data_IF_104962195205
#
_entry.id   IF_104962195205
#
_cell.length_a   1.000
_cell.length_b   1.000
_cell.length_c   1.000
_cell.angle_alpha   90.00
_cell.angle_beta   90.00
_cell.angle_gamma   90.00
#
_symmetry.space_group_name_H-M   'P 1'
#
loop_
_entity.id
_entity.type
_entity.pdbx_description
1 polymer ?
2 non-polymer ?
3 water ?
#
# COMPACT_ATOMS: atom_id res chain seq x y z
N UNK A 1 -4.84 -12.37 -20.14
CA UNK A 1 -5.62 -11.29 -19.45
C UNK A 1 -5.95 -11.67 -18.01
N UNK A 2 -5.85 -10.71 -17.10
CA UNK A 2 -6.30 -10.89 -15.72
C UNK A 2 -7.75 -11.38 -15.73
N UNK A 3 -8.04 -12.46 -15.01
CA UNK A 3 -9.42 -12.98 -15.00
C UNK A 3 -10.34 -12.03 -14.24
N UNK A 4 -11.63 -12.08 -14.55
CA UNK A 4 -12.59 -11.24 -13.79
C UNK A 4 -12.55 -11.58 -12.32
N UNK A 5 -12.43 -12.87 -12.01
CA UNK A 5 -12.39 -13.33 -10.62
C UNK A 5 -11.16 -12.74 -9.92
N UNK A 6 -10.02 -12.79 -10.59
CA UNK A 6 -8.77 -12.24 -10.04
C UNK A 6 -8.84 -10.73 -9.89
N UNK A 7 -9.48 -10.08 -10.86
CA UNK A 7 -9.61 -8.62 -10.82
C UNK A 7 -10.44 -8.22 -9.60
N UNK A 8 -11.49 -8.97 -9.32
CA UNK A 8 -12.32 -8.67 -8.15
C UNK A 8 -11.50 -8.82 -6.86
N UNK A 9 -10.76 -9.92 -6.77
CA UNK A 9 -9.90 -10.14 -5.60
C UNK A 9 -8.86 -9.03 -5.41
N UNK A 10 -8.24 -8.60 -6.50
CA UNK A 10 -7.27 -7.50 -6.44
C UNK A 10 -7.91 -6.19 -6.01
N UNK A 11 -9.05 -5.87 -6.63
CA UNK A 11 -9.68 -4.60 -6.37
C UNK A 11 -10.42 -4.54 -5.05
N UNK A 12 -10.95 -5.68 -4.59
CA UNK A 12 -11.97 -5.64 -3.55
C UNK A 12 -11.76 -6.50 -2.30
N UNK A 13 -10.76 -7.38 -2.31
CA UNK A 13 -10.56 -8.29 -1.17
C UNK A 13 -9.34 -7.93 -0.33
N UNK A 14 -9.57 -7.75 0.96
CA UNK A 14 -8.46 -7.65 1.91
C UNK A 14 -8.87 -8.33 3.22
N UNK A 15 -8.94 -9.65 3.17
CA UNK A 15 -9.49 -10.43 4.28
C UNK A 15 -8.63 -10.30 5.51
N UNK A 16 -9.24 -10.07 6.65
CA UNK A 16 -8.51 -9.97 7.92
C UNK A 16 -9.24 -9.12 8.94
N UNK A 17 -8.82 -9.23 10.21
CA UNK A 17 -9.50 -8.55 11.32
C UNK A 17 -9.15 -7.09 11.54
N UNK A 18 -7.95 -6.70 11.15
CA UNK A 18 -7.47 -5.35 11.46
C UNK A 18 -6.67 -4.81 10.29
N UNK A 19 -7.34 -4.65 9.13
CA UNK A 19 -6.68 -4.30 7.88
C UNK A 19 -5.94 -2.97 7.95
N UNK A 20 -6.49 -2.01 8.71
CA UNK A 20 -5.90 -0.67 8.77
C UNK A 20 -4.88 -0.50 9.91
N UNK A 21 -4.65 -1.57 10.67
CA UNK A 21 -3.69 -1.56 11.76
C UNK A 21 -2.34 -1.02 11.33
N UNK A 22 -1.72 -0.26 12.24
CA UNK A 22 -0.37 0.24 11.98
C UNK A 22 0.65 -0.91 11.76
N UNK A 23 0.35 -2.10 12.29
CA UNK A 23 1.21 -3.25 12.06
C UNK A 23 1.26 -3.66 10.57
N UNK A 24 0.28 -3.21 9.78
CA UNK A 24 0.21 -3.54 8.36
C UNK A 24 0.90 -2.52 7.46
N UNK A 25 1.47 -1.48 8.06
CA UNK A 25 2.07 -0.39 7.26
C UNK A 25 3.09 -0.92 6.25
N UNK A 26 4.06 -1.74 6.70
CA UNK A 26 5.07 -2.26 5.75
C UNK A 26 4.43 -3.12 4.66
N UNK A 27 3.47 -3.97 5.01
CA UNK A 27 2.81 -4.78 3.99
C UNK A 27 2.25 -3.91 2.87
N UNK A 28 1.58 -2.83 3.25
CA UNK A 28 0.92 -1.93 2.29
C UNK A 28 1.92 -1.10 1.50
N UNK A 29 2.92 -0.57 2.21
CA UNK A 29 3.89 0.35 1.61
C UNK A 29 4.85 -0.36 0.67
N UNK A 30 5.31 -1.54 1.08
CA UNK A 30 6.21 -2.31 0.26
C UNK A 30 5.51 -2.68 -1.05
N UNK A 31 4.21 -2.94 -0.96
CA UNK A 31 3.41 -3.22 -2.14
C UNK A 31 3.23 -1.97 -2.98
N UNK A 32 2.77 -0.90 -2.34
CA UNK A 32 2.50 0.35 -3.04
C UNK A 32 3.77 0.90 -3.74
N UNK A 33 4.92 0.81 -3.05
CA UNK A 33 6.17 1.41 -3.53
C UNK A 33 6.99 0.42 -4.38
N UNK A 34 6.34 -0.66 -4.77
CA UNK A 34 6.82 -1.58 -5.83
C UNK A 34 8.05 -2.37 -5.42
N UNK A 35 8.08 -2.83 -4.18
CA UNK A 35 9.20 -3.64 -3.73
C UNK A 35 8.79 -5.07 -3.41
N UNK A 36 7.67 -5.48 -3.98
CA UNK A 36 7.16 -6.86 -3.83
C UNK A 36 6.89 -7.53 -5.16
N UNK A 37 7.30 -6.87 -6.25
CA UNK A 37 7.16 -7.45 -7.59
C UNK A 37 8.37 -8.34 -7.92
N UNK A 38 8.10 -9.60 -8.24
CA UNK A 38 9.14 -10.57 -8.59
C UNK A 38 9.66 -11.37 -7.41
N UNK A 39 10.00 -10.67 -6.34
CA UNK A 39 10.41 -11.27 -5.08
C UNK A 39 10.13 -10.26 -3.96
N UNK A 40 10.14 -10.72 -2.72
CA UNK A 40 9.96 -9.83 -1.60
C UNK A 40 11.30 -9.19 -1.27
N UNK A 41 11.38 -7.86 -1.33
CA UNK A 41 12.59 -7.21 -0.85
C UNK A 41 12.70 -7.50 0.66
N UNK A 42 13.83 -8.10 1.10
CA UNK A 42 13.92 -8.56 2.48
C UNK A 42 13.90 -7.46 3.55
N UNK A 43 14.56 -6.33 3.30
CA UNK A 43 14.70 -5.27 4.29
C UNK A 43 14.55 -3.93 3.58
N UNK A 44 13.71 -3.06 4.12
CA UNK A 44 13.59 -1.72 3.58
C UNK A 44 13.19 -0.71 4.63
N UNK A 45 13.84 0.45 4.57
CA UNK A 45 13.56 1.55 5.50
C UNK A 45 12.79 2.68 4.81
N UNK A 46 11.75 3.16 5.48
CA UNK A 46 11.08 4.41 5.11
C UNK A 46 11.40 5.49 6.11
N UNK A 47 11.67 6.69 5.60
CA UNK A 47 12.07 7.82 6.44
C UNK A 47 10.90 8.83 6.51
N UNK A 48 10.51 9.22 7.72
CA UNK A 48 9.34 10.10 7.94
C UNK A 48 9.68 11.60 8.08
N UNK A 49 10.97 11.91 7.99
CA UNK A 49 11.43 13.29 8.04
C UNK A 49 11.26 13.97 6.70
N UNK A 50 11.31 15.30 6.73
CA UNK A 50 11.26 16.09 5.52
C UNK A 50 12.35 15.65 4.55
N UNK A 51 12.03 15.68 3.27
CA UNK A 51 13.03 15.42 2.25
C UNK A 51 14.20 16.42 2.36
N UNK A 52 13.92 17.63 2.85
CA UNK A 52 14.99 18.62 3.08
C UNK A 52 16.02 18.08 4.07
N UNK A 53 15.54 17.48 5.15
CA UNK A 53 16.43 16.93 6.17
C UNK A 53 17.21 15.74 5.65
N UNK A 54 16.58 14.91 4.82
CA UNK A 54 17.27 13.76 4.25
C UNK A 54 18.31 14.20 3.22
N UNK A 55 17.98 15.18 2.37
CA UNK A 55 18.97 15.73 1.42
C UNK A 55 20.17 16.35 2.14
N UNK A 56 19.89 17.00 3.28
CA UNK A 56 20.94 17.64 4.06
C UNK A 56 22.00 16.64 4.57
N UNK A 57 21.65 15.36 4.65
CA UNK A 57 22.61 14.32 5.07
C UNK A 57 23.82 14.27 4.13
N UNK A 58 23.61 14.63 2.87
CA UNK A 58 24.68 14.62 1.87
C UNK A 58 25.76 15.67 2.16
N UNK A 59 25.52 16.53 3.13
CA UNK A 59 26.56 17.45 3.61
C UNK A 59 26.93 17.24 5.08
N UNK A 60 26.57 16.07 5.62
CA UNK A 60 26.85 15.76 7.02
C UNK A 60 28.07 14.84 7.20
N UNK A 61 27.96 13.79 8.01
CA UNK A 61 29.14 12.99 8.42
C UNK A 61 29.49 11.96 7.34
N UNK A 62 30.66 12.11 6.72
CA UNK A 62 31.12 11.13 5.73
C UNK A 62 31.39 9.79 6.43
N UNK A 63 30.86 8.70 5.86
CA UNK A 63 31.17 7.35 6.29
C UNK A 63 31.30 6.42 5.10
N UNK A 64 32.08 5.34 5.24
CA UNK A 64 32.17 4.36 4.15
C UNK A 64 30.87 3.59 4.04
N UNK A 65 30.44 3.34 2.81
CA UNK A 65 29.26 2.54 2.59
C UNK A 65 29.56 1.10 2.99
N UNK A 66 28.52 0.34 3.29
CA UNK A 66 28.69 -1.06 3.68
C UNK A 66 29.38 -1.87 2.58
N UNK A 67 29.17 -1.48 1.32
CA UNK A 67 29.75 -2.18 0.17
C UNK A 67 31.11 -1.65 -0.28
N UNK A 68 31.72 -0.78 0.52
CA UNK A 68 33.03 -0.27 0.17
C UNK A 68 33.05 0.98 -0.69
N UNK A 69 31.91 1.39 -1.26
CA UNK A 69 31.84 2.67 -1.95
C UNK A 69 32.06 3.84 -0.98
N UNK A 70 32.44 4.97 -1.54
CA UNK A 70 32.94 6.09 -0.75
C UNK A 70 32.11 7.35 -0.96
N UNK A 71 30.80 7.17 -1.07
CA UNK A 71 29.89 8.31 -1.26
C UNK A 71 28.76 8.26 -0.25
N UNK A 72 29.02 7.62 0.90
CA UNK A 72 28.02 7.56 1.97
C UNK A 72 28.19 8.63 3.05
N UNK A 73 27.06 8.95 3.67
CA UNK A 73 26.99 9.97 4.69
C UNK A 73 26.05 9.51 5.76
N UNK A 74 26.38 9.83 7.01
CA UNK A 74 25.51 9.52 8.14
C UNK A 74 24.87 10.82 8.63
N UNK A 75 23.58 10.74 8.93
CA UNK A 75 22.88 11.87 9.52
C UNK A 75 23.48 12.25 10.87
N UNK A 76 23.62 13.56 11.11
CA UNK A 76 24.11 14.06 12.39
C UNK A 76 23.19 13.70 13.53
N UNK A 77 21.89 13.79 13.25
CA UNK A 77 20.87 13.52 14.25
C UNK A 77 20.10 12.26 13.90
N UNK A 78 19.38 11.70 14.88
CA UNK A 78 18.50 10.58 14.58
C UNK A 78 17.29 11.08 13.78
N UNK A 79 16.67 10.15 13.08
CA UNK A 79 15.46 10.42 12.33
C UNK A 79 14.41 9.39 12.66
N UNK A 80 13.14 9.80 12.57
CA UNK A 80 11.99 8.91 12.70
C UNK A 80 11.87 8.09 11.42
N UNK A 81 12.04 6.78 11.56
CA UNK A 81 12.01 5.86 10.42
C UNK A 81 11.14 4.66 10.74
N UNK A 82 10.76 3.95 9.70
CA UNK A 82 10.08 2.69 9.86
C UNK A 82 10.92 1.65 9.17
N UNK A 83 11.24 0.61 9.91
CA UNK A 83 12.04 -0.50 9.47
C UNK A 83 11.07 -1.61 9.07
N UNK A 84 11.20 -2.05 7.81
CA UNK A 84 10.41 -3.16 7.27
C UNK A 84 11.29 -4.38 7.02
N UNK A 85 10.95 -5.50 7.66
CA UNK A 85 11.71 -6.75 7.52
C UNK A 85 10.73 -7.88 7.35
N UNK A 86 11.02 -8.74 6.37
CA UNK A 86 10.22 -9.95 6.18
C UNK A 86 10.10 -10.75 7.47
N UNK A 87 8.89 -11.26 7.72
CA UNK A 87 8.65 -12.17 8.81
C UNK A 87 9.18 -13.56 8.42
N UNK A 88 9.21 -14.47 9.39
CA UNK A 88 9.60 -15.85 9.12
C UNK A 88 8.62 -16.56 8.20
N UNK A 89 7.40 -16.04 8.13
CA UNK A 89 6.31 -16.66 7.35
C UNK A 89 6.20 -16.15 5.92
N UNK A 90 6.80 -14.98 5.66
CA UNK A 90 6.75 -14.35 4.34
C UNK A 90 7.32 -15.24 3.24
N UNK A 91 6.56 -15.35 2.16
CA UNK A 91 6.95 -16.14 1.02
C UNK A 91 6.27 -15.58 -0.23
N UNK A 92 7.06 -15.08 -1.17
CA UNK A 92 6.55 -14.59 -2.45
C UNK A 92 5.59 -15.61 -3.05
N UNK A 93 4.44 -15.15 -3.61
CA UNK A 93 4.03 -13.76 -3.78
C UNK A 93 3.26 -13.16 -2.60
N UNK A 94 3.29 -13.84 -1.46
CA UNK A 94 2.68 -13.34 -0.23
C UNK A 94 3.75 -12.79 0.69
N UNK A 95 4.21 -11.58 0.35
CA UNK A 95 5.24 -10.92 1.12
C UNK A 95 4.61 -10.42 2.41
N UNK A 96 5.32 -10.62 3.52
CA UNK A 96 4.84 -10.22 4.84
C UNK A 96 5.98 -9.60 5.60
N UNK A 97 5.69 -8.50 6.28
CA UNK A 97 6.72 -7.71 6.91
C UNK A 97 6.34 -7.39 8.34
N UNK A 98 7.36 -7.35 9.19
CA UNK A 98 7.25 -6.75 10.50
C UNK A 98 7.56 -5.26 10.38
N UNK A 99 6.64 -4.45 10.87
CA UNK A 99 6.78 -3.00 10.91
C UNK A 99 7.32 -2.59 12.28
N UNK A 100 8.43 -1.85 12.28
CA UNK A 100 9.01 -1.34 13.52
C UNK A 100 9.33 0.13 13.35
N UNK A 101 8.72 0.97 14.18
CA UNK A 101 9.08 2.38 14.20
C UNK A 101 10.24 2.57 15.18
N UNK A 102 11.28 3.24 14.70
CA UNK A 102 12.46 3.51 15.53
C UNK A 102 12.96 4.90 15.23
N UNK A 103 13.83 5.42 16.10
CA UNK A 103 14.55 6.64 15.78
C UNK A 103 16.02 6.25 15.74
N UNK A 104 16.63 6.39 14.57
CA UNK A 104 18.04 6.01 14.37
C UNK A 104 18.73 7.00 13.45
N UNK A 105 20.06 7.00 13.47
CA UNK A 105 20.78 7.71 12.40
C UNK A 105 20.64 6.94 11.10
N UNK A 106 20.57 7.67 10.00
CA UNK A 106 20.53 6.99 8.71
C UNK A 106 21.84 7.19 7.98
N UNK A 107 22.20 6.20 7.16
CA UNK A 107 23.36 6.33 6.30
C UNK A 107 22.85 6.15 4.88
N UNK A 108 23.15 7.13 4.03
CA UNK A 108 22.69 7.12 2.63
C UNK A 108 23.88 7.32 1.73
N UNK A 109 23.78 6.83 0.49
CA UNK A 109 24.77 7.14 -0.52
C UNK A 109 24.22 8.36 -1.27
N UNK A 110 25.09 9.32 -1.57
CA UNK A 110 24.69 10.53 -2.29
C UNK A 110 25.37 10.57 -3.64
N UNK A 111 24.60 10.89 -4.67
CA UNK A 111 25.10 10.85 -6.03
C UNK A 111 24.40 11.85 -6.93
N UNK A 112 24.95 12.05 -8.11
CA UNK A 112 24.37 12.99 -9.06
C UNK A 112 24.83 14.42 -8.81
N UNK A 113 24.30 15.35 -9.62
CA UNK A 113 24.50 16.79 -9.46
C UNK A 113 23.14 17.45 -9.67
N UNK A 114 22.57 18.07 -8.62
CA UNK A 114 23.11 18.18 -7.26
C UNK A 114 23.24 16.82 -6.59
N UNK A 115 24.14 16.73 -5.61
CA UNK A 115 24.37 15.47 -4.91
C UNK A 115 23.21 15.23 -3.94
N UNK A 116 22.45 14.16 -4.18
CA UNK A 116 21.25 13.85 -3.38
C UNK A 116 21.25 12.37 -3.02
N UNK A 117 20.42 11.97 -2.03
CA UNK A 117 20.42 10.53 -1.71
C UNK A 117 19.99 9.67 -2.88
N UNK A 118 20.79 8.64 -3.15
CA UNK A 118 20.48 7.71 -4.23
C UNK A 118 20.33 6.26 -3.75
N UNK A 119 20.69 6.02 -2.49
CA UNK A 119 20.69 4.65 -1.96
C UNK A 119 20.59 4.74 -0.46
N UNK A 120 19.84 3.82 0.13
CA UNK A 120 19.79 3.75 1.58
C UNK A 120 20.73 2.65 2.02
N UNK A 121 21.75 3.03 2.79
CA UNK A 121 22.81 2.07 3.15
C UNK A 121 22.53 1.29 4.43
N UNK A 122 22.13 2.01 5.47
CA UNK A 122 21.92 1.39 6.79
C UNK A 122 21.29 2.36 7.75
N UNK A 123 20.73 1.82 8.81
CA UNK A 123 20.34 2.63 9.96
C UNK A 123 21.18 2.20 11.15
N UNK A 124 21.61 3.16 11.97
CA UNK A 124 22.53 2.87 13.08
C UNK A 124 22.05 3.51 14.39
N UNK B 1 13.47 6.26 -18.00
CA UNK B 1 14.09 5.45 -16.90
C UNK B 1 14.04 6.28 -15.64
N UNK B 2 13.52 5.68 -14.57
CA UNK B 2 13.39 6.34 -13.27
C UNK B 2 14.78 6.79 -12.80
N UNK B 3 14.90 8.05 -12.35
CA UNK B 3 16.18 8.54 -11.85
C UNK B 3 16.51 7.89 -10.50
N UNK B 4 17.80 7.81 -10.20
CA UNK B 4 18.23 7.28 -8.91
C UNK B 4 17.64 8.10 -7.77
N UNK B 5 17.57 9.42 -7.94
CA UNK B 5 16.96 10.29 -6.93
C UNK B 5 15.49 9.94 -6.69
N UNK B 6 14.74 9.79 -7.78
CA UNK B 6 13.33 9.41 -7.72
C UNK B 6 13.17 7.99 -7.14
N UNK B 7 14.08 7.08 -7.47
CA UNK B 7 14.01 5.71 -6.93
C UNK B 7 14.20 5.73 -5.41
N UNK B 8 15.15 6.55 -4.95
CA UNK B 8 15.33 6.70 -3.51
C UNK B 8 14.06 7.25 -2.86
N UNK B 9 13.43 8.24 -3.49
CA UNK B 9 12.20 8.80 -2.91
C UNK B 9 11.09 7.76 -2.85
N UNK B 10 10.97 6.98 -3.92
CA UNK B 10 9.98 5.89 -3.96
C UNK B 10 10.25 4.81 -2.91
N UNK B 11 11.50 4.36 -2.83
CA UNK B 11 11.81 3.25 -1.94
C UNK B 11 11.88 3.65 -0.49
N UNK B 12 12.27 4.89 -0.23
CA UNK B 12 12.71 5.27 1.11
C UNK B 12 12.07 6.48 1.77
N UNK B 13 11.25 7.23 1.03
CA UNK B 13 10.70 8.45 1.63
C UNK B 13 9.22 8.33 1.91
N UNK B 14 8.83 8.62 3.16
CA UNK B 14 7.43 8.83 3.46
C UNK B 14 7.24 10.01 4.43
N UNK B 15 7.58 11.19 3.93
CA UNK B 15 7.59 12.43 4.71
C UNK B 15 6.20 12.88 5.07
N UNK B 16 5.22 12.46 4.27
CA UNK B 16 3.91 13.10 4.30
C UNK B 16 2.91 12.32 5.10
N UNK B 17 3.36 11.23 5.72
CA UNK B 17 2.45 10.35 6.42
C UNK B 17 2.99 9.87 7.73
N UNK B 18 2.04 9.49 8.58
CA UNK B 18 2.32 8.83 9.84
C UNK B 18 2.16 7.32 9.64
N UNK B 19 3.17 6.54 10.01
CA UNK B 19 3.05 5.09 9.95
C UNK B 19 2.04 4.53 10.98
N UNK B 20 1.65 5.32 11.97
CA UNK B 20 0.65 4.88 12.94
C UNK B 20 -0.76 5.35 12.60
N UNK B 21 -0.93 5.96 11.43
CA UNK B 21 -2.27 6.35 10.98
C UNK B 21 -3.15 5.13 10.67
N UNK B 22 -4.42 5.24 11.04
CA UNK B 22 -5.45 4.29 10.63
C UNK B 22 -6.21 4.81 9.41
N UNK B 23 -6.06 6.10 9.11
CA UNK B 23 -6.84 6.71 8.04
C UNK B 23 -6.11 6.83 6.71
N UNK B 24 -4.87 6.31 6.67
CA UNK B 24 -4.06 6.32 5.45
C UNK B 24 -4.26 5.02 4.68
N UNK B 25 -5.11 4.14 5.19
CA UNK B 25 -5.28 2.81 4.59
C UNK B 25 -5.66 2.88 3.12
N UNK B 26 -6.68 3.65 2.81
CA UNK B 26 -7.09 3.74 1.40
C UNK B 26 -5.99 4.25 0.50
N UNK B 27 -5.24 5.26 0.95
CA UNK B 27 -4.17 5.78 0.13
C UNK B 27 -3.17 4.73 -0.24
N UNK B 28 -2.82 3.91 0.74
CA UNK B 28 -1.84 2.85 0.53
C UNK B 28 -2.40 1.69 -0.27
N UNK B 29 -3.62 1.26 0.06
CA UNK B 29 -4.19 0.09 -0.60
C UNK B 29 -4.60 0.37 -2.03
N UNK B 30 -5.16 1.55 -2.28
CA UNK B 30 -5.50 1.93 -3.67
C UNK B 30 -4.26 1.96 -4.53
N UNK B 31 -3.16 2.42 -3.95
CA UNK B 31 -1.88 2.36 -4.63
C UNK B 31 -1.39 0.92 -4.82
N UNK B 32 -1.40 0.15 -3.73
CA UNK B 32 -0.91 -1.25 -3.76
C UNK B 32 -1.64 -2.10 -4.81
N UNK B 33 -2.96 -1.94 -4.85
CA UNK B 33 -3.82 -2.74 -5.72
C UNK B 33 -4.05 -2.13 -7.11
N UNK B 34 -3.22 -1.15 -7.43
CA UNK B 34 -3.07 -0.66 -8.82
C UNK B 34 -4.31 0.07 -9.34
N UNK B 35 -4.92 0.85 -8.46
CA UNK B 35 -6.08 1.63 -8.86
C UNK B 35 -5.80 3.14 -8.89
N UNK B 36 -4.51 3.48 -8.94
CA UNK B 36 -4.06 4.87 -8.99
C UNK B 36 -3.11 5.15 -10.15
N UNK B 37 -3.08 4.24 -11.13
CA UNK B 37 -2.24 4.39 -12.31
C UNK B 37 -3.05 4.97 -13.47
N UNK B 38 -2.53 6.03 -14.10
CA UNK B 38 -3.23 6.71 -15.20
C UNK B 38 -4.26 7.72 -14.71
N UNK B 39 -5.01 7.32 -13.68
CA UNK B 39 -5.96 8.19 -12.98
C UNK B 39 -6.33 7.59 -11.62
N UNK B 40 -6.85 8.44 -10.73
CA UNK B 40 -7.34 7.97 -9.43
C UNK B 40 -8.73 7.36 -9.59
N UNK B 41 -8.87 6.07 -9.29
CA UNK B 41 -10.20 5.49 -9.28
C UNK B 41 -10.97 6.23 -8.20
N UNK B 42 -12.12 6.83 -8.55
CA UNK B 42 -12.80 7.72 -7.59
C UNK B 42 -13.41 7.04 -6.35
N UNK B 43 -13.87 5.81 -6.50
CA UNK B 43 -14.59 5.11 -5.43
C UNK B 43 -14.22 3.64 -5.49
N UNK B 44 -13.85 3.06 -4.34
CA UNK B 44 -13.52 1.64 -4.27
C UNK B 44 -13.76 1.09 -2.89
N UNK B 45 -14.32 -0.12 -2.84
CA UNK B 45 -14.57 -0.80 -1.56
C UNK B 45 -13.66 -2.01 -1.40
N UNK B 46 -13.09 -2.15 -0.21
CA UNK B 46 -12.37 -3.36 0.18
C UNK B 46 -13.18 -4.11 1.20
N UNK B 47 -13.23 -5.43 1.04
CA UNK B 47 -14.01 -6.28 1.91
C UNK B 47 -13.06 -7.10 2.78
N UNK B 48 -13.34 -7.15 4.09
CA UNK B 48 -12.42 -7.74 5.07
C UNK B 48 -12.88 -9.10 5.61
N UNK B 49 -14.05 -9.54 5.17
CA UNK B 49 -14.49 -10.90 5.49
C UNK B 49 -13.68 -11.90 4.68
N UNK B 50 -13.84 -13.18 4.99
CA UNK B 50 -13.11 -14.21 4.28
C UNK B 50 -13.52 -14.24 2.80
N UNK B 51 -12.61 -14.69 1.95
CA UNK B 51 -12.96 -14.90 0.55
C UNK B 51 -14.14 -15.87 0.40
N UNK B 52 -14.17 -16.92 1.22
CA UNK B 52 -15.30 -17.86 1.18
C UNK B 52 -16.62 -17.14 1.43
N UNK B 53 -16.66 -16.30 2.47
CA UNK B 53 -17.89 -15.57 2.80
C UNK B 53 -18.31 -14.64 1.66
N UNK B 54 -17.35 -14.00 1.02
CA UNK B 54 -17.66 -13.11 -0.11
C UNK B 54 -18.16 -13.90 -1.33
N UNK B 55 -17.48 -14.99 -1.66
CA UNK B 55 -17.94 -15.87 -2.74
C UNK B 55 -19.35 -16.39 -2.52
N UNK B 56 -19.69 -16.65 -1.26
CA UNK B 56 -21.03 -17.16 -0.89
C UNK B 56 -22.16 -16.20 -1.18
N UNK B 57 -21.86 -14.90 -1.28
CA UNK B 57 -22.89 -13.90 -1.62
C UNK B 57 -23.56 -14.25 -2.95
N UNK B 58 -22.81 -14.88 -3.85
CA UNK B 58 -23.37 -15.25 -5.15
C UNK B 58 -24.51 -16.26 -5.04
N UNK B 59 -24.67 -16.85 -3.85
CA UNK B 59 -25.75 -17.79 -3.57
C UNK B 59 -26.84 -17.16 -2.67
N UNK B 60 -26.70 -15.87 -2.40
CA UNK B 60 -27.59 -15.18 -1.46
C UNK B 60 -28.70 -14.40 -2.18
N UNK B 61 -29.09 -13.22 -1.69
CA UNK B 61 -30.30 -12.57 -2.18
C UNK B 61 -30.07 -11.91 -3.55
N UNK B 62 -30.81 -12.34 -4.56
CA UNK B 62 -30.85 -11.64 -5.84
C UNK B 62 -31.46 -10.24 -5.73
N UNK B 63 -30.71 -9.23 -6.18
CA UNK B 63 -31.19 -7.85 -6.14
C UNK B 63 -30.85 -7.15 -7.46
N UNK B 64 -31.50 -6.01 -7.70
CA UNK B 64 -31.21 -5.17 -8.85
C UNK B 64 -29.74 -4.65 -8.86
N UNK B 65 -29.10 -4.72 -10.03
CA UNK B 65 -27.78 -4.09 -10.23
C UNK B 65 -28.00 -2.64 -10.55
N UNK B 66 -27.08 -1.79 -10.09
CA UNK B 66 -27.13 -0.38 -10.43
C UNK B 66 -27.18 -0.15 -11.95
N UNK B 67 -26.58 -1.08 -12.71
CA UNK B 67 -26.52 -0.93 -14.18
C UNK B 67 -27.62 -1.70 -14.92
N UNK B 68 -28.58 -2.22 -14.16
CA UNK B 68 -29.71 -2.92 -14.78
C UNK B 68 -29.44 -4.33 -15.24
N UNK B 69 -28.22 -4.83 -15.07
CA UNK B 69 -28.02 -6.26 -15.36
C UNK B 69 -28.71 -7.06 -14.27
N UNK B 70 -28.78 -8.38 -14.47
CA UNK B 70 -29.60 -9.21 -13.62
C UNK B 70 -28.73 -10.26 -12.95
N UNK B 71 -27.49 -9.89 -12.63
CA UNK B 71 -26.56 -10.81 -12.00
C UNK B 71 -26.02 -10.33 -10.67
N UNK B 72 -26.77 -9.47 -9.98
CA UNK B 72 -26.31 -8.96 -8.70
C UNK B 72 -26.94 -9.64 -7.51
N UNK B 73 -26.16 -9.73 -6.43
CA UNK B 73 -26.55 -10.43 -5.23
C UNK B 73 -26.15 -9.62 -4.03
N UNK B 74 -27.03 -9.63 -3.03
CA UNK B 74 -26.79 -8.91 -1.78
C UNK B 74 -26.49 -9.88 -0.63
N UNK B 75 -25.48 -9.54 0.17
CA UNK B 75 -25.13 -10.37 1.32
C UNK B 75 -26.27 -10.38 2.33
N UNK B 76 -26.55 -11.56 2.86
CA UNK B 76 -27.58 -11.78 3.86
C UNK B 76 -27.25 -11.02 5.15
N UNK B 77 -25.96 -10.88 5.43
CA UNK B 77 -25.50 -10.20 6.64
C UNK B 77 -24.64 -9.02 6.26
N UNK B 78 -24.48 -8.08 7.19
CA UNK B 78 -23.53 -7.00 6.93
C UNK B 78 -22.14 -7.61 7.00
N UNK B 79 -21.20 -6.94 6.34
CA UNK B 79 -19.80 -7.35 6.28
C UNK B 79 -18.93 -6.18 6.67
N UNK B 80 -17.76 -6.49 7.23
CA UNK B 80 -16.76 -5.48 7.51
C UNK B 80 -16.06 -5.11 6.21
N UNK B 81 -16.20 -3.84 5.85
CA UNK B 81 -15.64 -3.31 4.60
C UNK B 81 -15.02 -1.93 4.86
N UNK B 82 -14.22 -1.48 3.92
CA UNK B 82 -13.65 -0.15 3.97
C UNK B 82 -14.05 0.55 2.68
N UNK B 83 -14.65 1.72 2.86
CA UNK B 83 -15.07 2.56 1.75
C UNK B 83 -13.95 3.56 1.50
N UNK B 84 -13.48 3.60 0.25
CA UNK B 84 -12.43 4.53 -0.17
C UNK B 84 -13.02 5.49 -1.19
N UNK B 85 -12.99 6.79 -0.89
CA UNK B 85 -13.51 7.85 -1.74
C UNK B 85 -12.45 8.90 -1.94
N UNK B 86 -12.26 9.31 -3.19
CA UNK B 86 -11.38 10.42 -3.47
C UNK B 86 -11.81 11.68 -2.73
N UNK B 87 -10.84 12.39 -2.17
CA UNK B 87 -11.06 13.69 -1.52
C UNK B 87 -11.18 14.84 -2.52
N UNK B 88 -11.70 15.98 -2.05
CA UNK B 88 -11.78 17.19 -2.87
C UNK B 88 -10.41 17.69 -3.29
N UNK B 89 -9.41 17.47 -2.43
CA UNK B 89 -8.04 17.86 -2.69
C UNK B 89 -7.29 16.94 -3.65
N UNK B 90 -7.75 15.68 -3.76
CA UNK B 90 -7.12 14.68 -4.61
C UNK B 90 -6.99 15.13 -6.06
N UNK B 91 -5.76 15.06 -6.57
CA UNK B 91 -5.46 15.40 -7.95
C UNK B 91 -4.33 14.49 -8.42
N UNK B 92 -4.65 13.64 -9.38
CA UNK B 92 -3.65 12.77 -10.02
C UNK B 92 -2.39 13.55 -10.39
N UNK B 93 -1.19 12.99 -10.13
CA UNK B 93 -0.91 11.65 -9.64
C UNK B 93 -0.83 11.52 -8.12
N UNK B 94 -1.28 12.55 -7.41
CA UNK B 94 -1.33 12.50 -5.94
C UNK B 94 -2.75 12.14 -5.51
N UNK B 95 -3.07 10.85 -5.60
CA UNK B 95 -4.42 10.35 -5.33
C UNK B 95 -4.66 10.25 -3.84
N UNK B 96 -5.66 10.98 -3.35
CA UNK B 96 -5.96 11.01 -1.92
C UNK B 96 -7.37 10.52 -1.64
N UNK B 97 -7.49 9.67 -0.62
CA UNK B 97 -8.75 9.03 -0.29
C UNK B 97 -9.15 9.23 1.16
N UNK B 98 -10.44 9.35 1.37
CA UNK B 98 -11.02 9.25 2.70
C UNK B 98 -11.33 7.77 2.94
N UNK B 99 -10.80 7.25 4.04
CA UNK B 99 -11.05 5.89 4.50
C UNK B 99 -12.18 5.87 5.51
N UNK B 100 -13.21 5.07 5.23
CA UNK B 100 -14.31 4.90 6.20
C UNK B 100 -14.45 3.42 6.52
N UNK B 101 -14.33 3.07 7.79
CA UNK B 101 -14.63 1.71 8.22
C UNK B 101 -16.13 1.58 8.31
N UNK B 102 -16.67 0.55 7.67
CA UNK B 102 -18.12 0.38 7.61
C UNK B 102 -18.53 -1.06 7.78
N UNK B 103 -19.73 -1.27 8.33
CA UNK B 103 -20.36 -2.57 8.30
C UNK B 103 -21.67 -2.42 7.58
N UNK B 104 -21.70 -2.85 6.32
CA UNK B 104 -22.90 -2.75 5.49
C UNK B 104 -23.06 -4.03 4.73
N UNK B 105 -24.25 -4.25 4.16
CA UNK B 105 -24.42 -5.34 3.20
C UNK B 105 -23.73 -4.95 1.92
N UNK B 106 -23.09 -5.94 1.29
CA UNK B 106 -22.48 -5.70 -0.01
C UNK B 106 -23.35 -6.27 -1.11
N UNK B 107 -23.32 -5.59 -2.26
CA UNK B 107 -24.00 -6.07 -3.46
C UNK B 107 -22.87 -6.27 -4.46
N UNK B 108 -22.78 -7.49 -4.99
CA UNK B 108 -21.78 -7.81 -5.98
C UNK B 108 -22.42 -8.39 -7.22
N UNK B 109 -21.78 -8.18 -8.36
CA UNK B 109 -22.18 -8.90 -9.58
C UNK B 109 -21.39 -10.20 -9.61
N UNK B 110 -22.07 -11.29 -9.98
CA UNK B 110 -21.44 -12.60 -10.09
C UNK B 110 -21.41 -13.12 -11.52
N UNK B 111 -20.35 -13.85 -11.85
CA UNK B 111 -20.18 -14.38 -13.18
C UNK B 111 -19.20 -15.54 -13.19
N UNK B 112 -19.15 -16.26 -14.31
CA UNK B 112 -18.25 -17.39 -14.40
C UNK B 112 -18.93 -18.65 -13.96
N UNK B 113 -18.21 -19.76 -14.10
CA UNK B 113 -18.66 -21.07 -13.63
C UNK B 113 -17.45 -21.74 -12.97
N UNK B 114 -17.40 -21.77 -11.62
CA UNK B 114 -18.45 -21.39 -10.69
C UNK B 114 -18.74 -19.88 -10.68
N UNK B 115 -19.97 -19.53 -10.32
CA UNK B 115 -20.36 -18.12 -10.25
C UNK B 115 -19.71 -17.48 -9.03
N UNK B 116 -18.83 -16.52 -9.30
CA UNK B 116 -18.05 -15.86 -8.26
C UNK B 116 -18.13 -14.34 -8.46
N UNK B 117 -17.84 -13.57 -7.41
CA UNK B 117 -17.97 -12.12 -7.61
C UNK B 117 -17.03 -11.59 -8.68
N UNK B 118 -17.57 -10.78 -9.58
CA UNK B 118 -16.74 -10.20 -10.64
C UNK B 118 -16.72 -8.66 -10.62
N UNK B 119 -17.61 -8.06 -9.85
CA UNK B 119 -17.72 -6.60 -9.79
C UNK B 119 -18.35 -6.22 -8.46
N UNK B 120 -17.87 -5.12 -7.88
CA UNK B 120 -18.49 -4.65 -6.65
C UNK B 120 -19.48 -3.56 -7.01
N UNK B 121 -20.76 -3.76 -6.66
CA UNK B 121 -21.81 -2.84 -7.13
C UNK B 121 -22.11 -1.70 -6.19
N UNK B 122 -22.30 -2.04 -4.91
CA UNK B 122 -22.73 -1.09 -3.90
C UNK B 122 -22.63 -1.68 -2.51
N UNK B 123 -22.61 -0.80 -1.52
CA UNK B 123 -22.80 -1.19 -0.13
C UNK B 123 -24.04 -0.48 0.33
N UNK B 124 -24.90 -1.20 1.05
CA UNK B 124 -26.21 -0.66 1.47
C UNK B 124 -26.53 -1.06 2.91
X LIG C 1 22.10 -4.66 4.29
X LIG C 1 21.99 -4.78 2.82
X LIG C 1 23.26 -4.24 2.22
X LIG C 1 21.56 -6.18 2.41
X LIG C 1 20.77 -3.83 2.28
X LIG C 1 20.41 -3.85 0.89
X LIG C 1 19.25 -2.93 0.51
X LIG C 1 18.14 -3.05 1.44
X LIG C 1 19.64 -1.46 0.45
X LIG C 1 19.79 -1.04 -0.90
X LIG C 1 18.44 -0.72 0.98
X LIG C 1 17.61 -0.40 -0.12
X LIG C 1 17.70 -1.73 1.83
X LIG C 1 17.92 -1.52 3.25
X LIG C 1 17.16 -0.56 3.94
X LIG C 1 17.33 -0.36 5.27
X LIG C 1 18.24 -1.08 5.97
X LIG C 1 19.00 -2.04 5.31
X LIG C 1 18.82 -2.25 3.95
X LIG C 1 16.34 0.12 3.32
X LIG C 1 18.40 -0.87 7.30
X LIG D 1 -20.71 3.53 -9.47
X LIG D 1 -19.66 3.35 -10.51
X LIG D 1 -20.27 2.70 -11.72
X LIG D 1 -18.99 4.68 -10.71
X LIG D 1 -18.54 2.34 -9.92
X LIG D 1 -17.54 1.78 -10.76
X LIG D 1 -16.61 0.93 -9.88
X LIG D 1 -16.39 1.56 -8.61
X LIG D 1 -17.20 -0.44 -9.56
X LIG D 1 -16.88 -1.44 -10.54
X LIG D 1 -16.49 -0.79 -8.28
X LIG D 1 -15.22 -1.34 -8.63
X LIG D 1 -16.26 0.54 -7.60
X LIG D 1 -17.17 0.84 -6.50
X LIG D 1 -16.85 0.30 -5.23
X LIG D 1 -17.64 0.56 -4.17
X LIG D 1 -18.75 1.33 -4.30
X LIG D 1 -19.09 1.87 -5.53
X LIG D 1 -18.28 1.61 -6.64
X LIG D 1 -15.86 -0.43 -5.13
X LIG D 1 -19.53 1.56 -3.21
#
# INVERSE_FOLDING_TARGET
KESAAAKFERQHMDSGNSPSSSSNYCNLMMCCRKMTQGKCKPVNTFVHESLADVKAVCSQKKVTCKNGQTNCYQSKSTMRITDCRETGSSKYPNCAYKTTQVEKHIIVACGGKPSVPVHFDASV
KESAAAKFERQHMDSGNSPSSSSNYCNLMMCCRKMTQGKCKPVNTFVHESLADVKAVCSQKKVTCKNGQTNCYQSKSTMRITDCRETGSSKYPNCAYKTTQVEKHIIVACGGKPSVPVHFDASV
C5P O3P P O1P O2P O5' C5' C4' O4' C3' O3' C2' O2' C1' N1 C2 N3 C4 C5 C6 O2 N4
C5P O3P P O1P O2P O5' C5' C4' O4' C3' O3' C2' O2' C1' N1 C2 N3 C4 C5 C6 O2 N4
#
